data_IF_453717088331
#
_entry.id   IF_453717088331
#
_cell.length_a   1.000
_cell.length_b   1.000
_cell.length_c   1.000
_cell.angle_alpha   90.00
_cell.angle_beta   90.00
_cell.angle_gamma   90.00
#
_symmetry.space_group_name_H-M   'P 1'
#
loop_
_entity.id
_entity.type
_entity.pdbx_description
1 polymer ?
#
# COMPACT_ATOMS: atom_id res chain seq x y z
N UNK A 1 -15.09 -10.27 -11.58
CA UNK A 1 -16.11 -10.31 -10.54
C UNK A 1 -16.02 -8.98 -10.12
N UNK A 2 -17.24 -8.07 -10.16
CA UNK A 2 -17.35 -6.65 -9.59
C UNK A 2 -18.65 -6.35 -10.22
N UNK A 3 -18.83 -5.11 -9.46
CA UNK A 3 -20.23 -4.54 -9.94
C UNK A 3 -19.90 -3.24 -10.46
N UNK A 4 -20.50 -2.81 -12.16
CA UNK A 4 -21.16 -1.73 -12.45
C UNK A 4 -20.73 -0.30 -11.41
N UNK A 5 -22.13 -0.91 -10.55
CA UNK A 5 -22.07 -0.26 -9.11
C UNK A 5 -21.24 0.20 -7.96
N UNK A 6 -19.68 -0.36 -8.27
CA UNK A 6 -18.90 -0.40 -7.38
C UNK A 6 -18.46 -1.49 -6.27
N UNK A 7 -19.53 -2.26 -5.99
CA UNK A 7 -19.39 -3.61 -5.50
C UNK A 7 -17.73 -4.24 -5.59
N UNK A 8 -17.24 -4.75 -4.51
CA UNK A 8 -16.17 -5.59 -4.51
C UNK A 8 -16.72 -6.82 -4.49
N UNK A 9 -15.83 -8.13 -4.74
CA UNK A 9 -16.17 -9.36 -4.35
C UNK A 9 -15.44 -9.88 -2.98
N UNK A 10 -16.39 -11.01 -2.16
CA UNK A 10 -16.06 -11.26 -0.66
C UNK A 10 -14.88 -12.21 -1.50
N UNK A 11 -13.80 -12.19 -0.47
CA UNK A 11 -12.43 -12.59 -0.68
C UNK A 11 -12.02 -13.90 0.09
N UNK A 12 -12.18 -14.65 0.31
CA UNK A 12 -11.84 -16.02 1.15
C UNK A 12 -10.64 -16.48 0.68
N UNK A 13 -9.85 -16.52 2.01
CA UNK A 13 -8.60 -17.32 2.17
C UNK A 13 -8.56 -18.43 3.22
N UNK A 14 -8.68 -19.53 2.35
CA UNK A 14 -9.08 -20.69 3.52
C UNK A 14 -10.19 -20.83 4.23
N UNK A 15 -11.66 -20.14 3.50
CA UNK A 15 -13.00 -20.02 4.29
C UNK A 15 -13.04 -18.70 4.95
N UNK A 16 -11.86 -18.36 5.25
CA UNK A 16 -11.85 -16.72 6.26
C UNK A 16 -11.75 -15.60 5.27
N UNK A 17 -12.57 -14.58 5.70
CA UNK A 17 -12.36 -13.09 4.91
C UNK A 17 -11.36 -12.68 4.94
N UNK A 18 -10.33 -12.23 3.82
CA UNK A 18 -8.91 -11.88 3.80
C UNK A 18 -8.64 -10.90 2.73
N UNK A 19 -7.79 -10.36 2.24
CA UNK A 19 -7.18 -9.49 1.27
C UNK A 19 -6.09 -10.46 0.65
N UNK A 20 -6.19 -10.21 -0.86
CA UNK A 20 -5.39 -11.03 -1.47
C UNK A 20 -4.48 -10.45 -1.88
N UNK A 21 -3.89 -9.51 -1.40
CA UNK A 21 -2.24 -8.51 -1.34
C UNK A 21 -2.04 -9.32 -0.23
N UNK A 22 -2.15 -9.89 0.43
CA UNK A 22 -1.23 -10.36 1.73
C UNK A 22 -1.42 -11.57 1.97
N UNK A 23 -1.58 -12.69 0.66
CA UNK A 23 -1.36 -13.81 0.84
C UNK A 23 -0.08 -13.82 -0.29
N UNK A 24 0.80 -15.06 0.22
CA UNK A 24 2.26 -14.77 -0.81
C UNK A 24 1.39 -15.90 -1.90
N UNK A 25 2.08 -15.45 -3.05
CA UNK A 25 1.41 -16.37 -3.98
C UNK A 25 2.06 -17.99 -4.11
N UNK A 26 3.14 -17.97 -3.88
CA UNK A 26 3.81 -19.07 -3.63
C UNK A 26 3.05 -20.26 -2.40
N UNK A 27 2.30 -19.69 -1.61
CA UNK A 27 1.62 -20.66 -0.72
C UNK A 27 -0.15 -20.96 -1.09
N UNK A 28 -0.60 -20.54 -2.57
CA UNK A 28 -1.98 -20.83 -3.32
C UNK A 28 -1.54 -22.21 -3.69
N UNK A 29 -2.83 -22.81 -3.33
CA UNK A 29 -3.43 -23.78 -4.06
C UNK A 29 -4.22 -23.97 -5.49
N UNK A 30 -4.85 -23.35 -5.10
CA UNK A 30 -5.77 -22.80 -6.22
C UNK A 30 -6.89 -21.52 -5.67
N UNK A 31 -7.23 -20.87 -6.96
CA UNK A 31 -8.18 -19.72 -6.70
C UNK A 31 -9.55 -20.22 -7.78
N UNK A 32 -10.47 -20.41 -6.83
CA UNK A 32 -12.02 -20.47 -7.65
C UNK A 32 -12.14 -18.95 -7.43
N UNK A 33 -13.97 -18.51 -8.74
CA UNK A 33 -14.54 -17.83 -8.53
C UNK A 33 -16.07 -17.85 -8.54
N UNK A 34 -17.03 -18.03 -7.68
CA UNK A 34 -18.31 -17.92 -7.70
C UNK A 34 -18.90 -16.87 -8.45
N UNK A 35 -19.47 -17.15 -9.02
CA UNK A 35 -20.42 -15.75 -9.52
C UNK A 35 -22.02 -16.33 -9.78
N UNK A 36 -22.07 -17.26 -9.50
CA UNK A 36 -23.63 -17.58 -9.47
C UNK A 36 -24.26 -17.47 -8.15
N UNK A 37 -25.36 -16.85 -7.82
CA UNK A 37 -25.85 -16.58 -6.82
C UNK A 37 -26.90 -17.40 -5.43
N UNK A 38 -26.92 -18.47 -6.62
CA UNK A 38 -27.11 -20.01 -5.81
C UNK A 38 -25.92 -20.42 -5.00
N UNK A 39 -24.67 -20.48 -5.52
CA UNK A 39 -23.54 -21.13 -4.74
C UNK A 39 -23.34 -19.69 -4.08
N UNK A 40 -23.01 -18.07 -3.71
CA UNK A 40 -22.90 -17.71 -3.23
C UNK A 40 -24.08 -17.28 -2.11
N UNK A 41 -25.40 -18.00 -2.11
CA UNK A 41 -25.97 -17.58 -0.76
C UNK A 41 -25.48 -18.41 0.36
N UNK A 42 -24.80 -19.24 -0.02
CA UNK A 42 -23.86 -20.03 1.42
C UNK A 42 -23.63 -18.39 2.43
N UNK A 43 -22.61 -18.11 1.27
CA UNK A 43 -21.75 -16.98 1.93
C UNK A 43 -22.92 -15.90 2.39
N UNK A 44 -23.91 -15.36 2.85
CA UNK A 44 -24.93 -14.32 2.60
C UNK A 44 -25.11 -13.10 1.46
N UNK A 45 -25.39 -12.25 2.00
CA UNK A 45 -25.40 -10.99 1.41
C UNK A 45 -24.08 -10.23 1.30
N UNK A 46 -23.01 -10.16 1.93
CA UNK A 46 -22.10 -9.89 1.49
C UNK A 46 -21.59 -10.36 0.17
N UNK A 47 -21.50 -11.78 -0.16
CA UNK A 47 -21.53 -12.34 -1.49
C UNK A 47 -21.87 -12.03 -3.07
N UNK A 48 -23.16 -10.41 -2.60
CA UNK A 48 -23.86 -10.03 -3.58
C UNK A 48 -23.12 -9.89 -4.83
N UNK A 49 -21.68 -9.65 -5.07
CA UNK A 49 -20.75 -9.16 -5.39
C UNK A 49 -19.90 -10.29 -6.37
N UNK A 50 -20.46 -11.79 -5.92
CA UNK A 50 -19.51 -12.39 -5.84
C UNK A 50 -18.32 -13.29 -4.98
N UNK A 51 -17.72 -14.16 -5.28
CA UNK A 51 -16.76 -14.99 -4.08
C UNK A 51 -15.86 -15.10 -4.82
N UNK A 52 -14.01 -14.64 -4.07
CA UNK A 52 -13.15 -15.44 -4.91
C UNK A 52 -12.39 -16.12 -3.56
N UNK A 53 -12.40 -17.60 -3.72
CA UNK A 53 -12.09 -18.44 -2.50
C UNK A 53 -10.28 -18.44 -3.04
N UNK A 54 -9.86 -18.52 -2.55
CA UNK A 54 -8.22 -19.23 -2.05
C UNK A 54 -8.12 -20.26 -1.28
N UNK A 55 -7.84 -21.18 -1.76
CA UNK A 55 -7.09 -22.38 -0.75
C UNK A 55 -5.97 -22.40 -1.22
N UNK A 56 -5.05 -22.17 0.11
CA UNK A 56 -3.76 -22.62 0.08
C UNK A 56 -3.08 -23.67 0.56
N UNK A 57 -1.67 -24.57 -0.03
CA UNK A 57 -0.73 -25.44 0.10
C UNK A 57 -1.49 -26.03 1.26
N UNK A 58 -1.52 -27.32 1.94
CA UNK A 58 -1.70 -28.31 2.61
C UNK A 58 -0.35 -28.91 2.28
N UNK A 59 -0.12 -29.98 3.60
CA UNK A 59 0.73 -31.11 3.48
C UNK A 59 0.54 -32.46 3.06
N UNK A 60 1.20 -32.89 2.20
CA UNK A 60 0.69 -34.47 1.70
C UNK A 60 1.17 -35.36 2.39
N UNK A 61 0.53 -36.62 2.29
CA UNK A 61 1.12 -38.10 2.77
C UNK A 61 2.23 -38.49 2.11
N UNK A 62 3.75 -38.70 2.22
CA UNK A 62 4.36 -38.75 1.48
C UNK A 62 5.33 -39.89 3.01
N UNK A 63 4.85 -40.42 3.25
CA UNK A 63 5.26 -41.70 4.95
C UNK A 63 6.24 -40.94 5.50
N UNK A 64 5.78 -39.83 5.88
CA UNK A 64 6.67 -38.70 6.87
C UNK A 64 8.12 -38.22 6.41
N UNK A 65 7.70 -38.19 4.90
CA UNK A 65 9.43 -37.70 4.42
C UNK A 65 9.26 -36.16 4.16
N UNK A 66 9.83 -35.24 4.18
CA UNK A 66 9.48 -33.89 4.43
C UNK A 66 10.39 -33.27 2.93
N UNK A 67 9.19 -32.39 2.62
CA UNK A 67 10.09 -31.73 1.20
C UNK A 67 10.55 -30.61 1.00
N UNK A 68 11.26 -29.74 1.18
CA UNK A 68 11.90 -28.30 1.20
C UNK A 68 12.00 -27.77 0.00
N UNK A 69 11.02 -26.68 -0.43
CA UNK A 69 11.22 -26.00 -1.34
C UNK A 69 12.15 -24.55 -1.33
N UNK A 70 12.90 -23.94 -1.78
CA UNK A 70 13.81 -22.74 -1.61
C UNK A 70 13.62 -21.90 -3.31
N UNK A 71 12.96 -20.96 -3.14
CA UNK A 71 12.78 -20.33 -4.82
C UNK A 71 13.40 -18.54 -4.32
N UNK A 72 14.40 -18.40 -4.93
CA UNK A 72 15.00 -16.84 -4.68
C UNK A 72 14.82 -15.98 -6.47
N UNK A 73 14.31 -14.69 -6.31
CA UNK A 73 14.73 -13.55 -7.29
C UNK A 73 15.35 -12.83 -6.60
N UNK A 74 16.63 -12.21 -7.52
CA UNK A 74 16.84 -11.20 -7.46
C UNK A 74 16.89 -10.38 -9.11
N UNK A 75 16.43 -9.12 -9.18
CA UNK A 75 16.40 -8.39 -10.06
C UNK A 75 16.62 -6.61 -10.01
N UNK A 76 16.80 -6.08 -10.87
CA UNK A 76 16.66 -4.85 -11.38
C UNK A 76 15.59 -4.40 -11.82
N UNK A 77 14.48 -3.16 -11.44
CA UNK A 77 13.65 -2.76 -12.18
C UNK A 77 13.98 -1.82 -13.07
N UNK A 78 13.84 -1.23 -14.06
CA UNK A 78 13.53 -0.04 -14.56
C UNK A 78 12.03 1.04 -15.28
N UNK A 79 12.25 2.35 -14.93
CA UNK A 79 10.76 3.10 -15.28
C UNK A 79 10.80 2.29 -16.96
N UNK A 80 9.49 1.73 -17.47
CA UNK A 80 8.63 1.90 -18.25
C UNK A 80 8.64 3.28 -19.29
N UNK A 81 9.02 4.23 -19.06
CA UNK A 81 8.55 5.70 -19.95
C UNK A 81 10.83 5.94 -19.87
N UNK A 82 10.20 7.06 -20.85
CA UNK A 82 11.73 7.38 -21.34
C UNK A 82 11.60 8.67 -20.12
N UNK A 83 13.33 8.45 -19.81
CA UNK A 83 14.04 9.39 -19.26
C UNK A 83 14.66 10.61 -19.68
N UNK A 84 14.31 10.39 -21.29
CA UNK A 84 15.37 11.30 -21.89
C UNK A 84 14.50 12.58 -22.10
N UNK A 85 14.48 13.51 -21.14
CA UNK A 85 14.12 15.03 -21.29
C UNK A 85 14.74 15.75 -21.62
N UNK A 86 14.44 17.18 -22.05
CA UNK A 86 15.01 18.28 -22.28
C UNK A 86 16.07 18.89 -21.08
N UNK A 87 17.51 18.81 -21.59
CA UNK A 87 18.58 18.97 -20.34
C UNK A 87 18.67 20.64 -20.28
N UNK A 88 18.83 21.23 -21.99
CA UNK A 88 19.18 22.38 -22.48
C UNK A 88 18.46 23.53 -21.95
N UNK A 89 18.76 24.32 -20.93
CA UNK A 89 18.10 25.42 -20.40
C UNK A 89 17.59 26.32 -21.55
N UNK A 90 18.37 27.18 -22.79
CA UNK A 90 17.79 27.52 -23.54
C UNK A 90 16.69 27.12 -24.69
N UNK A 91 16.54 25.43 -24.80
CA UNK A 91 16.04 25.11 -25.48
C UNK A 91 14.24 24.83 -24.92
N UNK A 92 14.71 24.61 -23.31
CA UNK A 92 13.44 24.82 -22.35
C UNK A 92 12.92 26.30 -22.11
N UNK A 93 13.22 26.86 -21.93
CA UNK A 93 13.32 28.15 -21.91
C UNK A 93 12.14 28.66 -22.75
N UNK A 94 13.33 28.40 -24.35
CA UNK A 94 12.49 29.16 -25.95
C UNK A 94 11.15 28.47 -25.50
N UNK A 95 11.15 27.39 -25.90
CA UNK A 95 10.23 26.37 -26.34
C UNK A 95 8.56 26.67 -25.42
N UNK A 96 8.93 26.54 -24.03
CA UNK A 96 7.93 26.58 -23.21
C UNK A 96 7.65 28.29 -23.32
N UNK A 97 8.12 29.26 -23.86
CA UNK A 97 7.81 30.67 -23.96
C UNK A 97 6.80 30.56 -25.12
N UNK A 98 7.61 29.74 -26.29
CA UNK A 98 6.70 30.14 -27.47
C UNK A 98 5.61 29.33 -27.02
N UNK A 99 5.25 28.25 -26.75
CA UNK A 99 3.76 27.35 -26.63
C UNK A 99 2.57 28.70 -25.30
N UNK A 100 3.59 29.16 -24.52
CA UNK A 100 2.30 30.16 -23.76
C UNK A 100 2.13 31.33 -24.79
N UNK A 101 2.78 31.59 -25.43
CA UNK A 101 2.26 32.74 -25.79
C UNK A 101 1.56 32.43 -27.22
N UNK A 102 1.53 31.40 -27.69
CA UNK A 102 0.45 30.81 -28.57
C UNK A 102 -0.54 30.48 -27.84
N UNK A 103 -0.94 29.88 -26.43
CA UNK A 103 -1.78 30.07 -25.56
C UNK A 103 -2.28 30.88 -25.13
N UNK A 104 -1.88 32.24 -24.64
CA UNK A 104 -2.46 33.81 -24.33
C UNK A 104 -2.33 34.45 -24.93
N UNK A 105 -1.01 34.58 -25.84
CA UNK A 105 -1.08 35.48 -27.04
C UNK A 105 -0.01 36.87 -26.72
N UNK A 106 0.49 36.89 -25.61
CA UNK A 106 1.08 37.82 -25.18
C UNK A 106 2.18 37.97 -24.32
N UNK A 107 2.41 36.86 -23.41
CA UNK A 107 3.20 36.82 -21.93
C UNK A 107 3.89 35.82 -22.29
N UNK A 108 4.99 35.65 -21.23
CA UNK A 108 6.34 34.82 -21.19
C UNK A 108 5.57 33.78 -20.36
N UNK A 109 6.31 32.83 -20.21
CA UNK A 109 6.46 31.25 -19.31
C UNK A 109 7.70 31.90 -17.98
N UNK A 110 8.45 32.06 -19.15
CA UNK A 110 10.00 32.89 -18.39
C UNK A 110 9.96 34.04 -18.72
N UNK A 111 10.23 35.22 -17.64
CA UNK A 111 10.17 36.15 -17.66
C UNK A 111 11.68 36.68 -18.03
N UNK A 112 12.05 35.58 -18.48
CA UNK A 112 13.77 36.19 -19.16
C UNK A 112 13.69 37.14 -20.86
N UNK A 113 15.03 38.53 -20.31
CA UNK A 113 15.19 39.62 -21.46
C UNK A 113 16.23 38.88 -21.98
N UNK A 114 16.17 39.93 -23.60
CA UNK A 114 17.03 39.00 -24.34
C UNK A 114 18.46 38.78 -23.92
N UNK A 115 19.29 39.53 -22.82
CA UNK A 115 20.63 38.98 -22.15
C UNK A 115 20.13 37.63 -21.22
N UNK A 116 19.62 37.22 -20.91
CA UNK A 116 19.05 36.21 -20.48
C UNK A 116 19.06 34.89 -21.46
N UNK A 117 18.34 35.07 -22.63
CA UNK A 117 18.47 34.45 -23.23
C UNK A 117 19.72 33.85 -24.27
N UNK A 118 20.62 35.08 -24.34
CA UNK A 118 22.30 35.17 -24.99
C UNK A 118 23.03 34.32 -23.33
N UNK A 119 23.02 34.55 -22.33
CA UNK A 119 23.56 33.65 -21.45
C UNK A 119 23.48 32.38 -21.47
N UNK A 120 21.31 31.80 -21.59
CA UNK A 120 21.38 30.15 -21.62
C UNK A 120 21.95 29.55 -23.23
N UNK A 121 22.03 30.41 -24.08
CA UNK A 121 22.59 30.28 -25.34
C UNK A 121 24.07 30.26 -25.81
N UNK A 122 25.28 30.67 -24.73
CA UNK A 122 26.28 30.64 -24.30
C UNK A 122 26.99 28.82 -23.54
N UNK A 123 25.51 28.83 -22.66
CA UNK A 123 25.80 27.37 -22.10
C UNK A 123 25.10 26.29 -22.58
N UNK A 124 24.65 26.62 -23.77
CA UNK A 124 23.73 25.08 -24.31
C UNK A 124 24.58 23.98 -24.24
N UNK A 125 25.85 24.09 -24.57
CA UNK A 125 26.40 22.36 -24.30
C UNK A 125 26.99 22.16 -23.24
N UNK A 126 26.55 23.12 -22.18
CA UNK A 126 28.12 22.75 -21.35
C UNK A 126 26.36 21.49 -20.06
N UNK A 127 27.41 20.47 -20.32
CA UNK A 127 26.90 19.66 -19.44
C UNK A 127 26.74 19.61 -17.82
N UNK A 128 27.96 20.21 -17.50
CA UNK A 128 28.05 20.70 -16.01
C UNK A 128 28.30 21.97 -16.35
N UNK A 129 28.40 22.84 -14.75
CA UNK A 129 28.45 23.95 -14.17
C UNK A 129 30.13 23.89 -14.93
N UNK A 130 30.61 25.22 -15.84
CA UNK A 130 31.96 25.61 -16.42
C UNK A 130 31.90 26.81 -14.95
N UNK A 131 33.29 26.90 -14.38
CA UNK A 131 34.08 28.03 -13.61
C UNK A 131 33.33 29.40 -14.02
N UNK A 132 33.91 30.06 -15.16
CA UNK A 132 34.05 30.97 -16.14
C UNK A 132 32.44 31.56 -16.35
N UNK A 133 31.41 30.18 -16.53
CA UNK A 133 30.06 30.43 -16.75
C UNK A 133 28.88 29.68 -16.01
N UNK A 134 28.58 30.38 -14.74
CA UNK A 134 28.33 29.71 -13.45
C UNK A 134 26.93 29.40 -13.87
N UNK A 135 26.05 28.59 -13.40
CA UNK A 135 24.65 28.30 -13.68
C UNK A 135 23.74 29.07 -13.34
N UNK A 136 24.14 29.90 -11.69
CA UNK A 136 23.78 30.64 -10.69
C UNK A 136 24.28 31.91 -10.52
N UNK A 137 23.85 33.10 -11.14
CA UNK A 137 24.50 34.43 -10.88
C UNK A 137 23.97 35.55 -10.03
N UNK A 138 24.28 36.45 -9.08
CA UNK A 138 23.62 37.40 -8.76
C UNK A 138 23.66 38.31 -9.43
N UNK A 139 22.25 39.07 -9.55
CA UNK A 139 22.21 40.29 -10.55
C UNK A 139 21.37 41.12 -9.49
N UNK A 140 22.30 42.60 -9.95
CA UNK A 140 20.84 43.42 -9.24
C UNK A 140 20.05 44.10 -10.45
N UNK A 141 18.47 43.66 -9.94
CA UNK A 141 17.28 43.86 -11.09
C UNK A 141 16.32 44.53 -9.94
N UNK A 142 15.60 45.64 -10.28
CA UNK A 142 15.00 46.41 -9.81
C UNK A 142 15.17 47.03 -8.33
N UNK A 143 16.69 47.16 -8.22
CA UNK A 143 17.36 47.99 -6.88
C UNK A 143 17.57 46.50 -6.26
N UNK A 144 17.11 45.16 -6.53
CA UNK A 144 17.27 44.27 -5.84
C UNK A 144 18.50 43.09 -6.29
N UNK A 145 19.41 43.00 -5.16
CA UNK A 145 20.39 41.28 -5.75
C UNK A 145 19.32 40.65 -5.78
N UNK A 146 19.44 39.78 -7.21
CA UNK A 146 18.53 37.89 -6.95
C UNK A 146 19.11 37.13 -7.78
N UNK A 147 19.12 36.07 -7.43
CA UNK A 147 19.61 34.65 -8.53
C UNK A 147 19.11 34.45 -9.39
N UNK A 148 19.58 34.79 -10.56
CA UNK A 148 19.28 34.61 -12.23
C UNK A 148 20.07 32.90 -12.17
N UNK A 149 19.27 32.42 -13.00
CA UNK A 149 19.62 30.91 -13.38
C UNK A 149 19.75 30.78 -14.93
N UNK A 150 20.88 30.29 -15.41
CA UNK A 150 21.06 29.85 -16.37
C UNK A 150 21.97 28.24 -16.83
N UNK A 151 21.01 27.25 -16.04
CA UNK A 151 21.39 26.09 -16.26
C UNK A 151 20.88 25.20 -16.95
N UNK A 152 22.06 24.03 -17.30
CA UNK A 152 21.15 23.14 -17.66
C UNK A 152 20.96 21.77 -17.10
N UNK A 153 19.89 21.51 -16.09
CA UNK A 153 19.81 20.98 -15.20
C UNK A 153 18.76 19.54 -15.60
N UNK A 154 19.39 18.97 -15.33
CA UNK A 154 19.11 16.95 -16.44
C UNK A 154 17.71 17.29 -14.83
N UNK A 155 16.16 17.14 -14.54
CA UNK A 155 15.66 17.42 -13.90
C UNK A 155 15.72 15.69 -13.28
N UNK A 156 15.27 14.81 -14.52
CA UNK A 156 15.08 13.32 -14.04
C UNK A 156 16.23 12.73 -13.40
N UNK A 157 17.34 13.21 -13.91
CA UNK A 157 18.38 12.12 -12.88
C UNK A 157 19.18 12.84 -11.94
N UNK A 158 18.45 14.42 -11.65
CA UNK A 158 18.43 14.91 -10.18
C UNK A 158 17.99 14.71 -9.68
N UNK A 159 16.26 13.98 -9.50
CA UNK A 159 15.62 13.83 -8.57
C UNK A 159 15.38 12.01 -8.24
N UNK A 160 15.59 11.10 -9.74
CA UNK A 160 15.43 9.94 -9.91
C UNK A 160 16.58 8.94 -9.36
N UNK A 161 16.74 7.64 -9.74
CA UNK A 161 17.77 6.45 -10.30
C UNK A 161 16.83 5.94 -11.41
N UNK A 162 17.67 5.56 -12.39
CA UNK A 162 17.12 4.35 -13.72
C UNK A 162 16.95 2.90 -12.99
N UNK A 163 17.33 2.53 -12.44
CA UNK A 163 17.22 1.34 -12.00
C UNK A 163 17.15 1.33 -10.44
N UNK A 164 16.39 0.07 -10.12
CA UNK A 164 16.17 -0.38 -8.31
C UNK A 164 16.25 -1.60 -8.39
N UNK A 165 16.46 -2.24 -7.03
CA UNK A 165 16.66 -3.67 -6.70
C UNK A 165 15.84 -4.23 -6.20
N UNK A 166 15.42 -5.17 -6.46
CA UNK A 166 14.41 -5.82 -6.31
C UNK A 166 14.66 -7.41 -5.53
N UNK A 167 14.60 -7.77 -4.66
CA UNK A 167 14.72 -9.33 -4.50
C UNK A 167 13.61 -10.21 -3.73
N UNK A 168 13.47 -11.17 -3.71
CA UNK A 168 12.43 -12.19 -3.01
C UNK A 168 12.93 -13.67 -2.83
N UNK A 169 12.79 -13.67 -1.57
CA UNK A 169 12.74 -15.12 -1.18
C UNK A 169 11.80 -15.93 -0.93
N UNK A 170 11.49 -17.24 -0.87
CA UNK A 170 10.54 -18.03 -0.34
C UNK A 170 11.01 -19.34 -0.24
N UNK A 171 10.65 -20.07 1.29
CA UNK A 171 10.98 -20.96 1.81
C UNK A 171 9.81 -21.65 2.13
N UNK A 172 9.47 -23.33 1.33
CA UNK A 172 8.77 -23.91 2.45
C UNK A 172 8.80 -25.20 2.91
N UNK A 173 8.48 -25.77 3.50
CA UNK A 173 8.68 -27.42 4.36
C UNK A 173 7.18 -28.04 3.91
N UNK A 174 7.04 -28.90 3.31
CA UNK A 174 5.58 -29.95 3.58
C UNK A 174 5.75 -31.12 3.97
N UNK A 175 5.31 -31.90 4.25
CA UNK A 175 5.21 -33.69 4.53
C UNK A 175 4.10 -34.19 5.52
N UNK A 176 4.71 -35.16 5.77
CA UNK A 176 3.13 -35.74 6.50
C UNK A 176 3.33 -37.41 6.60
N UNK A 177 2.07 -37.70 7.45
CA UNK A 177 1.82 -38.92 6.85
C UNK A 177 0.40 -39.36 7.05
N UNK A 178 -0.14 -40.01 7.11
CA UNK A 178 -1.83 -40.30 7.48
C UNK A 178 -2.55 -40.00 9.11
N UNK A 179 -1.47 -39.68 9.92
CA UNK A 179 -1.91 -39.25 10.91
C UNK A 179 -1.18 -37.34 11.28
N UNK A 180 -0.29 -37.25 11.01
CA UNK A 180 0.19 -35.56 10.89
C UNK A 180 0.67 -34.98 9.45
N UNK A 181 0.00 -34.28 9.06
CA UNK A 181 0.29 -33.07 7.58
C UNK A 181 0.50 -32.13 7.95
N UNK A 182 1.49 -31.48 7.41
CA UNK A 182 1.92 -30.13 7.87
C UNK A 182 2.57 -29.40 6.16
N UNK A 183 2.38 -28.13 6.01
CA UNK A 183 2.85 -27.13 5.45
C UNK A 183 3.46 -26.29 6.37
N UNK A 184 4.68 -25.50 6.19
CA UNK A 184 5.03 -24.16 6.51
C UNK A 184 5.65 -23.73 5.49
N UNK A 185 5.87 -22.28 5.54
CA UNK A 185 6.21 -20.86 4.77
C UNK A 185 6.97 -20.18 5.43
N UNK A 186 7.80 -19.54 4.85
CA UNK A 186 8.19 -17.88 5.11
C UNK A 186 8.35 -17.61 3.50
N UNK A 187 8.10 -16.14 3.55
CA UNK A 187 8.75 -15.07 2.34
C UNK A 187 8.95 -14.26 2.60
N UNK A 188 10.15 -13.64 2.25
CA UNK A 188 10.56 -12.37 2.58
C UNK A 188 11.03 -11.49 1.00
N UNK A 189 9.98 -10.17 0.90
CA UNK A 189 9.97 -9.52 -0.66
C UNK A 189 10.77 -8.01 0.40
N UNK A 190 11.45 -7.55 -0.52
CA UNK A 190 12.53 -6.50 -0.49
C UNK A 190 12.45 -5.16 -2.06
N UNK A 191 11.64 -4.16 -2.02
CA UNK A 191 11.68 -3.85 -3.25
C UNK A 191 12.30 -1.99 -3.31
N UNK A 192 13.16 -1.49 -3.74
CA UNK A 192 13.70 0.07 -3.39
C UNK A 192 12.56 0.66 -4.59
N UNK A 193 12.83 1.97 -4.46
CA UNK A 193 11.66 3.12 -5.39
C UNK A 193 13.08 3.55 -6.32
N UNK A 194 12.33 4.81 -6.76
CA UNK A 194 13.39 5.26 -7.58
C UNK A 194 13.83 6.36 -7.36
N UNK A 195 13.84 7.42 -6.04
CA UNK A 195 13.32 8.68 -5.30
C UNK A 195 15.24 8.15 -4.64
N UNK A 196 16.28 9.48 -5.57
CA UNK A 196 17.47 9.44 -5.03
C UNK A 196 17.79 9.40 -4.02
N UNK A 197 17.35 10.98 -3.55
CA UNK A 197 17.92 11.55 -1.92
C UNK A 197 17.48 10.68 -1.14
N UNK A 198 16.24 10.09 -0.88
CA UNK A 198 15.81 8.51 0.08
C UNK A 198 14.74 8.01 -0.52
N UNK A 199 15.53 6.93 -1.01
CA UNK A 199 14.99 5.98 -2.08
C UNK A 199 13.66 5.46 -1.04
N UNK A 200 12.41 5.38 -1.69
CA UNK A 200 11.41 4.37 -1.11
C UNK A 200 11.71 2.62 -1.07
N UNK A 201 11.51 2.72 0.18
CA UNK A 201 11.41 0.97 0.74
C UNK A 201 10.13 0.46 0.98
N UNK A 202 9.83 -0.63 0.12
CA UNK A 202 8.79 -1.66 0.10
C UNK A 202 9.31 -2.85 0.84
N UNK A 203 9.15 -3.52 1.84
CA UNK A 203 9.09 -4.77 2.42
C UNK A 203 8.27 -5.42 3.22
N UNK A 204 7.94 -6.48 2.79
CA UNK A 204 6.67 -7.65 3.09
C UNK A 204 8.00 -9.49 3.84
N UNK A 205 6.74 -9.44 5.07
CA UNK A 205 6.97 -10.52 5.26
C UNK A 205 5.76 -11.87 5.70
N UNK A 206 6.03 -13.03 5.27
CA UNK A 206 4.96 -13.67 5.15
C UNK A 206 5.32 -14.90 5.96
N UNK A 207 4.48 -15.73 6.96
CA UNK A 207 4.45 -17.33 7.53
C UNK A 207 2.95 -17.19 7.46
N UNK A 208 3.53 -18.57 7.23
CA UNK A 208 1.96 -19.81 7.23
C UNK A 208 2.55 -20.92 7.29
N UNK A 209 1.51 -21.28 8.47
CA UNK A 209 1.09 -23.03 9.18
C UNK A 209 0.12 -23.41 8.38
N UNK A 210 0.29 -24.66 8.05
CA UNK A 210 -0.99 -25.38 8.31
C UNK A 210 -0.33 -26.77 8.42
N UNK A 211 -1.45 -27.67 9.51
CA UNK A 211 -1.08 -28.44 10.27
C UNK A 211 -2.56 -29.32 10.58
N UNK A 212 -2.88 -30.48 9.89
CA UNK A 212 -3.32 -31.47 10.16
C UNK A 212 -3.08 -32.64 10.99
N UNK A 213 -3.91 -32.67 11.88
CA UNK A 213 -4.04 -34.03 12.98
C UNK A 213 -5.23 -35.00 13.11
N UNK A 214 -4.88 -36.17 12.34
CA UNK A 214 -5.72 -37.31 12.89
C UNK A 214 -5.60 -37.73 14.55
N UNK A 215 -6.69 -37.52 15.58
CA UNK A 215 -6.54 -37.31 16.85
C UNK A 215 -6.50 -39.23 16.84
N UNK A 216 -7.65 -39.51 16.71
CA UNK A 216 -8.03 -40.99 16.41
C UNK A 216 -9.39 -41.46 15.03
N UNK A 217 -9.69 -42.21 14.86
CA UNK A 217 -10.47 -42.60 13.99
C UNK A 217 -11.64 -41.84 13.63
N UNK A 218 -12.16 -40.74 14.85
CA UNK A 218 -13.22 -40.55 14.74
C UNK A 218 -13.09 -38.68 14.70
N UNK A 219 -12.10 -38.25 15.22
CA UNK A 219 -11.83 -36.89 15.31
C UNK A 219 -10.05 -36.52 14.91
N UNK A 220 -10.58 -35.77 13.90
CA UNK A 220 -9.68 -34.88 13.33
C UNK A 220 -9.56 -33.22 13.33
N UNK A 221 -8.29 -32.49 13.74
CA UNK A 221 -7.97 -31.38 14.45
C UNK A 221 -7.00 -30.89 13.33
N UNK A 222 -7.41 -29.20 12.93
CA UNK A 222 -6.45 -29.15 11.90
C UNK A 222 -6.38 -27.66 12.52
N UNK A 223 -5.13 -26.79 11.99
CA UNK A 223 -4.99 -25.43 12.26
C UNK A 223 -4.02 -24.84 11.21
N UNK A 224 -4.78 -23.92 11.01
CA UNK A 224 -4.29 -22.73 10.24
C UNK A 224 -3.82 -21.53 10.66
N UNK A 225 -2.68 -21.28 10.69
CA UNK A 225 -1.82 -19.70 10.76
C UNK A 225 -1.30 -19.37 9.98
N UNK A 226 -1.60 -17.52 9.82
CA UNK A 226 -0.79 -16.85 9.05
C UNK A 226 -0.39 -15.33 9.35
N UNK A 227 0.65 -15.04 9.28
CA UNK A 227 1.51 -13.81 9.69
C UNK A 227 1.71 -13.42 8.37
N UNK A 228 1.45 -11.44 8.51
CA UNK A 228 1.90 -11.03 7.30
C UNK A 228 2.53 -9.31 7.98
N UNK A 229 3.60 -8.87 7.55
CA UNK A 229 3.82 -7.89 8.13
C UNK A 229 4.82 -7.09 7.05
N UNK A 230 4.18 -6.09 6.71
CA UNK A 230 4.83 -5.14 5.89
C UNK A 230 5.67 -3.68 6.07
N UNK A 231 6.51 -3.12 5.61
CA UNK A 231 6.64 -1.80 6.45
C UNK A 231 6.98 -0.92 4.77
N UNK A 232 6.46 0.04 4.03
CA UNK A 232 6.56 1.29 3.27
C UNK A 232 7.48 2.31 3.76
N UNK A 233 8.48 2.16 3.57
CA UNK A 233 8.99 3.76 4.31
C UNK A 233 9.29 4.62 3.19
N UNK A 234 8.39 6.24 2.55
CA UNK A 234 8.43 6.91 1.77
C UNK A 234 9.49 8.38 2.11
N UNK A 235 9.47 9.24 1.04
CA UNK A 235 9.54 10.68 1.04
C UNK A 235 8.10 11.16 1.61
N UNK A 236 7.45 11.63 3.01
CA UNK A 236 6.86 12.42 3.48
C UNK A 236 5.72 13.44 2.65
N UNK A 237 5.46 13.08 1.22
CA UNK A 237 5.04 13.17 0.04
C UNK A 237 3.75 12.33 0.04
N UNK A 238 2.19 12.63 0.33
CA UNK A 238 1.58 11.13 -0.18
C UNK A 238 1.13 11.01 -1.70
N UNK A 239 2.27 11.70 -2.52
CA UNK A 239 1.51 11.24 -3.95
C UNK A 239 2.74 11.32 -4.52
N UNK A 240 3.50 9.93 -4.93
CA UNK A 240 4.87 9.88 -5.86
C UNK A 240 4.40 10.14 -7.42
N UNK A 241 3.35 10.14 -7.90
CA UNK A 241 2.96 10.07 -9.48
C UNK A 241 2.99 12.07 -9.77
N UNK A 242 2.28 12.61 -8.52
CA UNK A 242 2.68 14.30 -8.79
C UNK A 242 4.01 14.95 -8.91
N UNK A 243 5.22 13.64 -8.20
CA UNK A 243 6.06 14.50 -8.06
C UNK A 243 6.54 13.82 -9.29
N UNK A 244 6.53 12.86 -9.66
CA UNK A 244 7.01 12.45 -11.11
C UNK A 244 6.65 13.52 -12.11
N UNK A 245 5.01 13.59 -12.02
CA UNK A 245 4.60 14.75 -13.28
C UNK A 245 5.16 16.16 -13.36
N UNK A 246 4.91 17.37 -12.17
CA UNK A 246 5.29 18.02 -11.74
C UNK A 246 7.01 18.39 -11.89
N UNK A 247 7.94 17.65 -11.55
CA UNK A 247 8.94 17.24 -11.73
C UNK A 247 9.70 17.30 -13.56
N UNK A 248 8.93 16.71 -14.15
CA UNK A 248 8.84 16.81 -15.95
C UNK A 248 8.30 17.63 -16.08
N UNK A 249 7.12 18.43 -15.58
CA UNK A 249 6.65 19.86 -16.37
C UNK A 249 6.66 21.02 -16.08
N UNK A 250 7.25 21.23 -14.34
CA UNK A 250 7.63 22.31 -14.00
C UNK A 250 9.15 22.39 -13.79
N UNK A 251 9.91 21.19 -13.64
CA UNK A 251 11.29 21.06 -13.36
C UNK A 251 11.89 21.65 -15.02
N UNK A 252 12.34 23.29 -15.29
CA UNK A 252 12.33 24.13 -16.46
C UNK A 252 14.33 23.76 -16.62
N UNK A 253 14.38 22.81 -17.37
CA UNK A 253 16.07 22.75 -16.78
C UNK A 253 16.95 23.69 -17.05
N UNK A 254 16.46 25.23 -17.58
CA UNK A 254 17.13 26.28 -17.32
C UNK A 254 17.41 26.90 -15.31
N UNK A 255 16.47 26.34 -14.51
CA UNK A 255 16.61 26.25 -13.20
C UNK A 255 17.56 25.48 -12.79
N UNK A 256 18.55 25.58 -11.91
CA UNK A 256 19.08 24.72 -10.33
C UNK A 256 18.01 24.44 -9.76
N UNK A 257 18.35 23.32 -9.03
CA UNK A 257 17.58 22.44 -7.81
C UNK A 257 17.64 23.37 -6.41
N UNK A 258 19.25 23.87 -6.38
CA UNK A 258 19.64 24.41 -5.08
C UNK A 258 20.37 25.80 -5.52
N UNK A 259 20.22 26.95 -4.70
CA UNK A 259 21.06 28.05 -5.05
C UNK A 259 22.40 27.61 -4.39
N UNK A 260 23.80 28.64 -4.70
CA UNK A 260 24.83 28.44 -4.50
C UNK A 260 25.09 27.85 -2.51
N UNK A 261 24.08 28.59 -2.28
CA UNK A 261 24.17 28.88 -0.55
C UNK A 261 23.49 27.33 0.05
N UNK A 262 22.94 26.92 -0.72
CA UNK A 262 22.27 25.46 -0.49
C UNK A 262 21.26 26.27 0.00
N UNK A 263 20.45 26.70 -0.13
CA UNK A 263 19.18 26.81 0.14
C UNK A 263 18.55 26.21 -1.33
N UNK A 264 17.18 25.86 -1.06
CA UNK A 264 16.14 25.49 -2.50
C UNK A 264 15.63 26.81 -2.95
N UNK A 265 15.60 26.39 -4.20
CA UNK A 265 15.07 27.19 -5.67
C UNK A 265 13.91 26.44 -5.75
N UNK A 266 12.80 27.28 -4.83
CA UNK A 266 11.30 27.40 -4.83
C UNK A 266 10.62 28.44 -5.32
N UNK A 267 10.45 29.66 -5.55
CA UNK A 267 9.98 30.75 -6.19
C UNK A 267 11.21 31.68 -6.97
N UNK A 268 10.98 32.11 -8.18
CA UNK A 268 11.69 33.54 -8.65
C UNK A 268 11.04 34.22 -9.33
N UNK A 269 11.40 35.73 -9.51
CA UNK A 269 10.95 36.65 -10.16
C UNK A 269 10.50 36.50 -11.66
N UNK A 270 11.36 35.22 -11.99
CA UNK A 270 11.07 34.88 -13.32
C UNK A 270 10.20 33.87 -14.02
N UNK A 271 9.63 33.32 -12.94
CA UNK A 271 9.05 32.22 -13.34
C UNK A 271 7.34 32.02 -12.17
N UNK A 272 6.30 32.50 -12.59
CA UNK A 272 5.16 32.86 -12.46
C UNK A 272 4.72 31.58 -11.09
N UNK A 273 4.94 30.83 -11.78
CA UNK A 273 5.10 29.26 -10.85
C UNK A 273 6.30 28.69 -9.82
N UNK A 274 5.86 27.87 -9.51
CA UNK A 274 7.04 27.32 -8.29
C UNK A 274 7.69 26.05 -9.13
N UNK A 275 9.48 26.68 -9.02
CA UNK A 275 9.54 25.20 -9.58
C UNK A 275 9.92 24.09 -9.24
N UNK A 276 9.64 23.00 -10.16
CA UNK A 276 9.33 21.73 -9.98
C UNK A 276 7.85 21.56 -9.09
N UNK A 277 7.16 22.99 -9.12
CA UNK A 277 6.41 23.05 -8.04
C UNK A 277 6.54 22.34 -6.08
N UNK A 278 7.56 22.57 -5.99
CA UNK A 278 8.43 22.94 -4.52
C UNK A 278 8.65 20.99 -4.37
N UNK A 279 8.62 20.42 -5.56
CA UNK A 279 8.33 18.78 -5.13
C UNK A 279 9.99 18.64 -4.93
N UNK A 280 10.94 18.68 -5.45
CA UNK A 280 12.31 18.72 -5.68
C UNK A 280 12.97 18.68 -4.12
N UNK A 281 12.33 20.09 -3.64
CA UNK A 281 12.79 20.11 -2.13
C UNK A 281 12.34 19.05 -0.95
N UNK A 282 11.07 19.20 -1.30
CA UNK A 282 10.29 17.85 -0.18
C UNK A 282 11.30 16.57 -0.74
N UNK A 283 11.30 16.31 -2.02
CA UNK A 283 11.67 14.93 -1.66
C UNK A 283 13.22 14.82 -1.54
N UNK A 284 13.92 15.97 -1.98
CA UNK A 284 15.59 15.74 -1.72
C UNK A 284 16.37 16.44 -0.17
N UNK A 285 14.72 16.59 0.95
CA UNK A 285 15.34 16.74 2.19
C UNK A 285 14.70 15.37 2.83
N UNK A 286 15.91 14.39 2.81
CA UNK A 286 16.00 13.43 3.73
C UNK A 286 15.12 13.14 5.30
N UNK A 287 14.65 13.73 5.58
CA UNK A 287 14.35 13.97 6.89
C UNK A 287 12.56 14.06 6.36
N UNK A 288 12.26 14.23 5.54
CA UNK A 288 10.77 13.68 5.33
C UNK A 288 10.57 12.55 5.39
N UNK A 289 9.81 11.88 5.83
CA UNK A 289 9.43 10.71 6.39
C UNK A 289 7.70 10.13 6.56
N UNK A 290 7.41 9.41 5.77
CA UNK A 290 6.25 8.85 5.44
C UNK A 290 6.52 6.99 5.67
N UNK A 291 5.86 6.41 6.49
CA UNK A 291 6.59 5.31 7.06
C UNK A 291 4.97 4.11 7.55
N UNK A 292 4.43 3.52 6.05
CA UNK A 292 3.57 2.41 6.61
C UNK A 292 3.33 1.68 7.12
N UNK A 293 3.19 0.81 8.12
CA UNK A 293 3.31 -0.65 8.56
C UNK A 293 2.44 -1.13 8.46
N UNK A 294 1.94 -2.08 8.44
CA UNK A 294 0.71 -2.91 8.57
C UNK A 294 1.07 -4.37 8.88
N UNK A 295 0.67 -5.06 9.84
CA UNK A 295 0.88 -6.06 10.30
C UNK A 295 -1.01 -6.95 10.37
N UNK A 296 -0.94 -8.50 9.92
CA UNK A 296 -1.83 -8.88 10.09
C UNK A 296 -1.85 -10.61 10.35
N UNK A 297 -2.79 -10.89 11.29
CA UNK A 297 -2.24 -12.13 12.14
C UNK A 297 -3.64 -13.04 11.88
N UNK A 298 -3.63 -14.07 11.32
CA UNK A 298 -5.02 -14.76 11.43
C UNK A 298 -4.48 -16.13 11.70
N UNK A 299 -5.36 -16.64 13.07
CA UNK A 299 -5.46 -18.10 12.99
C UNK A 299 -6.59 -18.82 13.09
N UNK A 300 -6.84 -19.83 12.39
CA UNK A 300 -8.20 -21.30 12.65
C UNK A 300 -7.94 -22.05 13.03
N UNK A 301 -8.74 -22.80 13.89
CA UNK A 301 -8.61 -24.10 14.71
C UNK A 301 -9.66 -24.24 13.94
N UNK A 302 -9.71 -25.60 13.60
CA UNK A 302 -10.78 -26.72 13.14
C UNK A 302 -11.02 -28.24 13.85
N UNK A 303 -11.95 -28.20 13.91
CA UNK A 303 -12.36 -29.96 14.57
C UNK A 303 -13.41 -30.43 14.00
N UNK A 304 -13.25 -31.74 13.21
CA UNK A 304 -14.31 -32.59 12.51
C UNK A 304 -14.06 -34.31 12.96
N UNK A 305 -15.47 -34.35 13.52
CA UNK A 305 -16.24 -35.30 14.24
C UNK A 305 -16.88 -36.24 13.51
N UNK A 306 -16.51 -37.17 13.50
CA UNK A 306 -17.36 -38.37 12.07
C UNK A 306 -17.75 -39.44 13.26
N UNK A 307 -18.88 -39.17 14.26
CA UNK A 307 -19.22 -40.44 14.94
C UNK A 307 -19.79 -41.55 14.43
N UNK A 308 -20.33 -41.63 13.11
CA UNK A 308 -20.60 -42.68 12.20
C UNK A 308 -20.37 -42.19 11.17
N UNK A 309 -20.61 -43.26 10.09
CA UNK A 309 -19.67 -43.01 8.70
C UNK A 309 -20.37 -41.54 7.99
N UNK A 310 -21.92 -41.82 7.93
CA UNK A 310 -22.61 -40.89 6.65
C UNK A 310 -22.39 -39.57 7.52
N UNK A 311 -22.19 -38.98 8.93
CA UNK A 311 -22.12 -38.02 9.67
C UNK A 311 -21.36 -37.08 10.00
N UNK A 312 -20.53 -36.07 9.38
CA UNK A 312 -19.56 -35.30 9.60
C UNK A 312 -19.82 -33.90 10.42
N UNK A 313 -19.79 -34.03 12.14
CA UNK A 313 -19.74 -32.75 12.73
C UNK A 313 -18.52 -31.87 12.47
N UNK A 314 -18.65 -30.42 12.17
CA UNK A 314 -17.19 -29.99 11.79
C UNK A 314 -17.74 -28.71 13.14
N UNK A 315 -16.66 -27.89 13.78
CA UNK A 315 -16.40 -26.69 14.54
C UNK A 315 -15.27 -26.14 14.04
N UNK A 316 -15.28 -25.07 14.10
CA UNK A 316 -13.89 -23.80 13.65
C UNK A 316 -14.47 -22.80 14.14
N UNK A 317 -13.07 -22.36 14.98
CA UNK A 317 -13.11 -20.65 15.49
C UNK A 317 -11.63 -20.01 15.03
N UNK A 318 -11.85 -18.63 14.61
CA UNK A 318 -10.91 -18.11 13.67
C UNK A 318 -10.95 -16.64 14.59
N UNK A 319 -9.59 -16.48 14.87
CA UNK A 319 -9.27 -15.11 15.85
C UNK A 319 -8.36 -14.56 14.52
N UNK A 320 -8.53 -13.06 14.41
CA UNK A 320 -7.61 -12.62 13.26
C UNK A 320 -7.34 -10.86 13.77
N UNK A 321 -6.27 -10.58 13.75
CA UNK A 321 -6.16 -9.44 14.23
C UNK A 321 -5.31 -8.73 13.18
N UNK A 322 -6.20 -7.00 13.06
CA UNK A 322 -5.32 -6.26 11.54
C UNK A 322 -4.66 -5.14 12.22
N UNK A 323 -3.54 -4.34 12.45
CA UNK A 323 -3.21 -3.60 12.56
C UNK A 323 -2.46 -2.36 11.30
N UNK A 324 -2.92 -1.33 11.28
CA UNK A 324 -1.64 -0.59 10.41
C UNK A 324 -1.62 0.56 11.21
N UNK A 325 -0.33 1.12 10.93
CA UNK A 325 0.31 2.38 11.67
C UNK A 325 0.73 2.97 10.55
N UNK A 326 0.49 4.68 10.74
CA UNK A 326 1.25 5.30 9.86
C UNK A 326 1.99 6.60 10.77
N UNK A 327 3.42 7.08 10.67
CA UNK A 327 4.13 7.61 10.90
C UNK A 327 4.55 8.87 9.84
N UNK A 328 3.80 9.86 10.01
CA UNK A 328 4.35 11.09 8.45
C UNK A 328 4.53 12.18 9.49
N UNK A 329 6.13 12.49 8.92
CA UNK A 329 6.99 13.49 9.68
C UNK A 329 7.15 14.51 8.27
N UNK A 330 6.92 15.78 8.59
CA UNK A 330 7.15 16.93 7.63
C UNK A 330 8.12 17.91 8.57
N UNK A 331 9.09 17.88 7.58
CA UNK A 331 9.83 18.96 8.04
C UNK A 331 9.77 20.70 7.29
N UNK A 332 10.29 21.84 7.53
CA UNK A 332 10.42 23.06 6.98
C UNK A 332 11.43 22.83 5.93
N UNK A 333 11.53 23.35 4.55
CA UNK A 333 12.11 23.64 3.47
C UNK A 333 12.17 24.89 3.75
N UNK A 334 13.68 24.93 3.61
CA UNK A 334 14.35 26.50 3.61
C UNK A 334 14.93 26.98 2.16
N UNK A 335 14.16 27.48 1.98
CA UNK A 335 14.48 28.36 0.05
C UNK A 335 14.56 29.79 0.24
N UNK A 336 15.24 30.22 -0.76
CA UNK A 336 16.01 31.44 -0.95
C UNK A 336 15.64 32.10 -2.52
N UNK A 337 15.16 33.23 -2.60
CA UNK A 337 14.79 34.13 -4.02
C UNK A 337 16.23 35.31 -3.68
N UNK A 338 16.59 35.75 -2.97
CA UNK A 338 17.56 36.45 -2.88
C UNK A 338 18.67 36.17 -2.11
N UNK A 339 20.27 36.56 -2.35
CA UNK A 339 20.97 36.46 -1.68
C UNK A 339 21.04 36.93 -0.37
N UNK A 340 21.66 36.31 0.65
CA UNK A 340 21.39 36.34 1.96
C UNK A 340 20.39 36.78 2.52
N UNK A 341 18.67 36.27 2.37
CA UNK A 341 17.98 35.89 2.87
C UNK A 341 16.88 34.87 2.93
N UNK A 342 17.14 33.94 3.52
CA UNK A 342 16.06 32.96 3.26
C UNK A 342 15.05 32.92 3.97
N UNK A 343 13.90 32.31 3.36
CA UNK A 343 12.31 32.09 3.62
C UNK A 343 12.07 30.69 4.20
N UNK A 344 11.95 29.98 5.08
CA UNK A 344 11.36 29.30 5.53
C UNK A 344 9.85 28.67 4.50
N UNK A 345 9.82 27.93 4.05
CA UNK A 345 8.42 27.48 3.84
C UNK A 345 7.50 26.84 4.65
N UNK A 346 6.86 27.14 5.99
CA UNK A 346 5.68 26.87 6.73
C UNK A 346 4.39 27.08 6.53
N UNK A 347 3.24 26.24 6.23
CA UNK A 347 2.18 26.65 6.34
C UNK A 347 1.18 25.90 6.58
N UNK A 348 0.42 25.80 7.32
CA UNK A 348 -0.38 24.40 7.87
C UNK A 348 -1.24 24.17 6.34
N UNK A 349 -1.00 22.56 6.03
CA UNK A 349 -1.72 22.01 4.67
C UNK A 349 -0.84 22.14 3.50
N UNK A 350 0.45 22.84 3.82
CA UNK A 350 1.27 22.94 2.45
C UNK A 350 2.71 22.14 2.83
N UNK A 351 2.91 21.88 1.44
CA UNK A 351 4.46 20.90 2.00
C UNK A 351 5.20 21.33 1.93
N UNK A 352 6.15 21.09 3.18
CA UNK A 352 6.82 22.02 4.28
C UNK A 352 6.43 22.38 5.42
N UNK A 353 5.56 21.91 6.11
CA UNK A 353 4.57 22.15 7.72
C UNK A 353 5.44 21.73 8.15
N UNK A 354 5.85 22.04 9.66
CA UNK A 354 6.99 21.28 10.22
C UNK A 354 5.71 20.69 11.53
N UNK A 355 5.43 18.99 10.79
CA UNK A 355 4.52 18.34 11.68
C UNK A 355 5.44 16.98 11.69
N UNK A 356 4.59 16.15 12.66
CA UNK A 356 4.44 15.08 12.79
C UNK A 356 2.71 14.29 13.16
N UNK A 357 2.59 13.35 12.29
CA UNK A 357 1.45 13.26 12.73
C UNK A 357 1.48 11.24 12.77
N UNK A 358 0.62 10.84 13.38
CA UNK A 358 0.68 9.03 13.84
C UNK A 358 -0.52 8.82 13.91
N UNK A 359 -1.01 7.66 13.26
CA UNK A 359 -2.02 7.11 12.65
C UNK A 359 -2.13 5.70 12.97
N UNK A 360 -3.08 5.27 14.50
CA UNK A 360 -2.83 4.06 14.36
C UNK A 360 -4.42 3.26 14.17
N UNK A 361 -4.45 2.52 13.33
CA UNK A 361 -5.78 1.51 13.17
C UNK A 361 -5.85 -0.08 13.70
N UNK A 362 -6.71 -0.01 13.93
CA UNK A 362 -6.47 -1.57 14.88
C UNK A 362 -8.30 -2.31 14.81
N UNK A 363 -8.15 -3.02 14.13
CA UNK A 363 -9.20 -4.42 14.01
C UNK A 363 -9.20 -5.55 14.36
N UNK A 364 -9.73 -6.00 15.19
CA UNK A 364 -10.26 -7.75 15.66
C UNK A 364 -11.29 -8.21 15.19
N UNK A 365 -10.85 -9.44 14.53
CA UNK A 365 -12.46 -10.39 14.42
C UNK A 365 -12.50 -11.76 14.78
N UNK A 366 -13.47 -11.75 15.46
CA UNK A 366 -13.32 -13.42 15.80
C UNK A 366 -14.52 -14.01 14.88
N UNK A 367 -14.63 -15.45 14.71
CA UNK A 367 -15.95 -15.66 14.19
C UNK A 367 -15.60 -17.38 14.54
N UNK A 368 -16.57 -17.69 14.79
CA UNK A 368 -17.57 -18.94 15.07
C UNK A 368 -18.01 -19.59 14.01
N UNK A 369 -18.16 -21.43 13.54
CA UNK A 369 -19.14 -22.09 12.96
C UNK A 369 -18.95 -23.20 13.27
N UNK A 370 -20.18 -23.71 13.59
CA UNK A 370 -20.69 -24.66 13.71
C UNK A 370 -21.56 -25.49 12.58
N UNK A 371 -21.48 -26.96 12.23
CA UNK A 371 -22.15 -27.33 11.28
C UNK A 371 -22.43 -28.76 11.46
N UNK A 372 -23.42 -29.42 10.59
CA UNK A 372 -23.33 -30.74 10.65
C UNK A 372 -23.64 -31.47 9.38
N UNK A 373 -23.15 -32.28 8.76
CA UNK A 373 -23.22 -32.91 7.30
C UNK A 373 -23.33 -34.42 7.65
N UNK A 374 -24.89 -35.01 6.65
CA UNK A 374 -24.90 -36.10 6.14
C UNK A 374 -25.16 -36.30 5.18
N UNK A 375 -24.31 -37.45 4.47
CA UNK A 375 -23.99 -37.83 3.44
C UNK A 375 -23.98 -39.18 3.09
N UNK A 376 -25.14 -39.70 2.44
CA UNK A 376 -25.32 -41.30 2.33
C UNK A 376 -25.74 -41.69 1.22
N UNK A 377 -25.61 -42.91 0.58
CA UNK A 377 -26.12 -43.33 -0.78
C UNK A 377 -26.96 -44.27 -0.38
N UNK A 378 -28.32 -44.37 -0.61
CA UNK A 378 -29.65 -45.35 -0.52
C UNK A 378 -29.72 -46.02 -1.81
N UNK A 379 -29.83 -47.42 -1.80
CA UNK A 379 -29.92 -48.47 -2.73
C UNK A 379 -29.06 -47.98 -3.97
N UNK A 380 -28.08 -47.80 -4.06
CA UNK A 380 -26.91 -47.53 -4.96
C UNK A 380 -27.24 -46.46 -6.08
N UNK A 381 -28.40 -45.90 -5.73
CA UNK A 381 -28.96 -44.90 -6.93
C UNK A 381 -29.66 -43.64 -6.08
N UNK A 382 -29.31 -43.39 -4.93
CA UNK A 382 -30.41 -42.32 -3.90
C UNK A 382 -28.86 -41.70 -3.27
N UNK A 383 -28.74 -40.82 -3.61
CA UNK A 383 -27.23 -40.28 -3.01
C UNK A 383 -27.95 -38.66 -2.88
N UNK A 384 -27.84 -38.18 -1.21
CA UNK A 384 -28.61 -37.64 -0.22
C UNK A 384 -27.18 -36.71 0.72
N UNK A 385 -27.39 -35.15 0.17
CA UNK A 385 -26.46 -34.65 1.47
C UNK A 385 -26.92 -33.86 2.21
N UNK A 386 -27.44 -33.14 3.60
CA UNK A 386 -28.07 -33.14 4.25
C UNK A 386 -27.20 -32.09 4.77
N UNK A 387 -26.94 -30.63 5.30
CA UNK A 387 -25.79 -29.94 6.12
C UNK A 387 -27.00 -28.84 6.83
N UNK A 388 -26.82 -28.78 7.88
CA UNK A 388 -27.51 -27.23 8.58
C UNK A 388 -26.50 -26.96 9.40
N UNK A 389 -26.29 -26.07 10.14
CA UNK A 389 -25.52 -25.23 11.00
C UNK A 389 -25.27 -23.82 10.97
N UNK A 390 -24.69 -23.01 11.98
CA UNK A 390 -24.45 -21.46 12.75
C UNK A 390 -23.06 -21.32 12.45
N UNK A 391 -23.38 -19.90 12.30
CA UNK A 391 -22.21 -18.97 12.56
C UNK A 391 -22.32 -17.79 13.12
N UNK A 392 -21.37 -17.12 14.33
CA UNK A 392 -21.33 -15.96 14.51
C UNK A 392 -19.75 -15.43 14.22
N UNK A 393 -20.49 -13.96 14.17
CA UNK A 393 -18.88 -13.47 13.98
C UNK A 393 -19.06 -12.00 14.80
N UNK A 394 -17.89 -11.47 14.89
CA UNK A 394 -17.87 -10.32 16.07
C UNK A 394 -16.42 -9.40 15.45
N UNK A 395 -16.78 -8.31 14.95
CA UNK A 395 -15.78 -7.38 14.94
C UNK A 395 -15.66 -6.31 15.60
N UNK A 396 -14.67 -5.55 15.94
CA UNK A 396 -14.18 -4.65 16.36
C UNK A 396 -13.19 -3.81 15.92
N UNK A 397 -13.09 -2.48 15.21
CA UNK A 397 -12.17 -1.27 15.12
C UNK A 397 -12.21 -0.02 16.01
N UNK A 398 -11.17 0.11 16.46
CA UNK A 398 -10.46 1.34 16.90
C UNK A 398 -9.14 1.88 15.60
N UNK A 399 -9.81 3.59 15.42
CA UNK A 399 -8.39 4.48 14.87
C UNK A 399 -8.32 5.63 15.80
N UNK A 400 -6.90 5.85 15.91
CA UNK A 400 -6.28 7.08 16.71
C UNK A 400 -5.35 7.77 15.65
N UNK A 401 -5.64 8.87 15.43
CA UNK A 401 -4.35 9.92 14.95
C UNK A 401 -4.55 11.07 15.97
N UNK A 402 -3.05 11.56 15.68
CA UNK A 402 -2.44 12.50 16.32
C UNK A 402 -1.50 13.73 15.56
N UNK A 403 -1.52 14.37 15.61
CA UNK A 403 -0.70 15.93 14.93
C UNK A 403 -0.14 16.68 16.13
N UNK A 404 1.19 16.77 16.23
CA UNK A 404 1.66 17.71 16.58
C UNK A 404 2.86 18.81 16.05
N UNK A 405 2.68 19.98 16.01
CA UNK A 405 3.57 20.86 15.37
C UNK A 405 4.67 21.36 16.21
N UNK A 406 5.23 22.19 15.47
CA UNK A 406 6.80 23.25 15.95
C UNK A 406 7.55 21.70 16.28
N UNK A 407 8.57 21.28 15.83
CA UNK A 407 9.00 19.53 16.76
C UNK A 407 10.58 20.46 16.92
N UNK A 408 11.07 20.79 18.09
CA UNK A 408 12.50 20.95 18.29
C UNK A 408 13.52 20.36 17.75
N UNK A 409 13.38 19.44 16.89
CA UNK A 409 14.50 18.74 15.88
C UNK A 409 13.74 18.06 14.68
N UNK A 410 14.58 18.19 13.84
CA UNK A 410 14.12 17.65 12.26
C UNK A 410 14.80 15.62 12.94
N UNK A 411 15.26 15.29 13.41
CA UNK A 411 16.40 14.02 13.15
C UNK A 411 15.21 13.46 14.25
N UNK A 412 14.42 13.30 14.90
CA UNK A 412 13.54 12.31 15.92
C UNK A 412 12.14 12.77 15.69
N UNK A 413 11.13 12.00 15.15
CA UNK A 413 9.86 11.76 15.34
C UNK A 413 9.23 11.21 16.48
N UNK A 414 8.71 12.06 17.46
CA UNK A 414 8.50 12.27 18.64
C UNK A 414 7.68 12.99 19.31
N UNK A 415 6.18 12.61 19.93
CA UNK A 415 5.48 13.74 20.43
C UNK A 415 6.19 14.37 22.14
N UNK A 416 7.36 14.06 22.15
CA UNK A 416 7.41 14.80 23.55
C UNK A 416 8.33 15.88 23.05
N UNK A 417 8.56 15.85 21.59
CA UNK A 417 10.05 16.79 21.10
C UNK A 417 8.73 17.99 20.11
N UNK A 418 7.63 17.78 20.26
CA UNK A 418 6.86 19.36 20.50
C UNK A 418 7.03 20.42 20.94
N UNK A 419 8.04 21.77 20.12
CA UNK A 419 7.41 22.84 20.93
C UNK A 419 6.59 24.08 20.76
N UNK A 420 6.91 24.61 21.29
CA UNK A 420 5.86 26.15 21.78
C UNK A 420 5.73 26.59 20.26
N UNK A 421 4.38 27.06 20.15
CA UNK A 421 3.97 27.93 18.72
C UNK A 421 4.44 28.88 18.99
N UNK A 422 3.97 30.22 18.57
CA UNK A 422 4.76 31.59 18.75
C UNK A 422 3.23 32.58 20.06
N UNK A 423 2.94 31.78 20.37
CA UNK A 423 1.86 31.90 21.60
C UNK A 423 2.06 31.09 23.18
N UNK A 424 3.36 30.48 22.79
CA UNK A 424 4.27 30.18 24.00
C UNK A 424 3.39 28.47 24.31
N UNK A 425 2.27 28.12 23.57
CA UNK A 425 1.07 26.66 23.98
C UNK A 425 2.14 25.56 22.90
N UNK A 426 2.24 23.91 23.41
CA UNK A 426 2.17 23.46 22.48
C UNK A 426 0.85 23.05 21.48
N UNK A 427 1.05 22.67 20.22
CA UNK A 427 -0.09 22.21 19.10
C UNK A 427 -0.29 21.21 19.13
N UNK A 428 -1.35 20.32 19.25
CA UNK A 428 -2.28 19.06 18.95
C UNK A 428 -3.39 18.84 18.35
N UNK A 429 -3.01 17.88 18.03
CA UNK A 429 -4.82 17.74 16.94
C UNK A 429 -4.87 16.26 17.12
N UNK A 430 -5.80 15.68 18.02
CA UNK A 430 -6.23 14.45 18.05
C UNK A 430 -7.59 13.86 17.30
N UNK A 431 -7.83 13.14 16.86
CA UNK A 431 -9.09 12.42 16.33
C UNK A 431 -8.88 11.19 16.66
N UNK A 432 -10.22 10.38 16.66
CA UNK A 432 -10.51 8.72 16.13
C UNK A 432 -11.53 8.42 16.74
N UNK A 433 -11.86 7.23 16.60
CA UNK A 433 -13.28 6.68 16.25
C UNK A 433 -13.26 5.39 16.83
N UNK A 434 -14.09 4.36 16.92
CA UNK A 434 -14.52 3.32 17.22
C UNK A 434 -15.65 2.90 16.89
N UNK A 435 -15.62 1.44 15.95
CA UNK A 435 -16.95 0.50 15.14
C UNK A 435 -17.00 -0.72 15.72
N UNK A 436 -18.33 -1.36 15.81
CA UNK A 436 -18.52 -2.71 16.56
C UNK A 436 -19.43 -3.22 15.29
N UNK A 437 -19.64 -4.57 14.89
CA UNK A 437 -20.53 -5.28 15.01
C UNK A 437 -20.32 -6.79 15.38
N UNK A 438 -21.54 -7.25 15.08
CA UNK A 438 -21.85 -8.93 15.36
C UNK A 438 -23.25 -9.45 14.23
N UNK A 439 -22.62 -10.27 13.85
CA UNK A 439 -23.40 -11.23 12.54
C UNK A 439 -24.14 -13.02 13.54
N UNK A 440 -24.69 -13.00 13.15
CA UNK A 440 -25.01 -14.75 13.92
C UNK A 440 -26.24 -14.81 12.45
N UNK A 441 -25.49 -16.07 11.88
CA UNK A 441 -26.17 -16.84 10.97
C UNK A 441 -26.92 -18.09 10.85
N UNK A 442 -27.82 -18.48 10.77
CA UNK A 442 -27.95 -20.07 10.47
C UNK A 442 -28.31 -20.55 9.19
N UNK A 443 -28.03 -21.78 8.49
CA UNK A 443 -27.88 -22.09 7.22
C UNK A 443 -27.90 -23.39 7.02
N UNK A 444 -28.91 -24.23 5.96
CA UNK A 444 -29.31 -25.29 5.50
C UNK A 444 -28.74 -25.15 4.41
N UNK A 445 -28.50 -26.45 4.00
CA UNK A 445 -28.71 -27.30 2.31
C UNK A 445 -29.21 -28.72 2.50
N UNK A 446 -30.25 -28.47 1.39
CA UNK A 446 -30.06 -29.98 1.06
C UNK A 446 -29.60 -30.47 -0.95
N UNK A 447 -28.88 -31.81 -0.83
CA UNK A 447 -28.58 -31.86 -2.12
C UNK A 447 -29.20 -33.51 -2.35
N UNK A 448 -30.12 -33.50 -3.47
CA UNK A 448 -29.97 -34.76 -3.52
C UNK A 448 -30.00 -35.21 -5.20
N UNK A 449 -29.39 -36.55 -5.51
CA UNK A 449 -29.37 -36.84 -6.54
C UNK A 449 -29.55 -38.16 -6.61
N UNK A 450 -30.65 -38.44 -8.16
CA UNK A 450 -30.92 -40.06 -8.44
C UNK A 450 -30.01 -40.30 -9.28
N UNK A 451 -29.41 -41.38 -9.57
CA UNK A 451 -28.86 -42.08 -10.61
C UNK A 451 -27.53 -40.87 -11.03
N UNK A 452 -27.47 -40.00 -10.91
CA UNK A 452 -26.11 -38.89 -11.85
C UNK A 452 -27.40 -37.84 -12.41
N UNK A 453 -28.33 -38.36 -12.98
CA UNK A 453 -29.35 -38.51 -13.66
C UNK A 453 -31.28 -37.01 -13.26
N UNK A 454 -30.90 -37.35 -11.91
CA UNK A 454 -31.80 -36.10 -11.74
C UNK A 454 -31.05 -35.53 -10.34
N UNK A 455 -31.00 -33.95 -10.18
CA UNK A 455 -30.15 -33.55 -9.34
C UNK A 455 -31.32 -32.45 -8.69
N UNK A 456 -31.13 -32.70 -7.31
CA UNK A 456 -32.42 -31.03 -7.10
C UNK A 456 -30.99 -30.38 -5.74
N UNK A 457 -31.14 -29.39 -5.76
CA UNK A 457 -30.69 -28.68 -4.74
C UNK A 457 -31.39 -27.33 -4.56
N UNK A 458 -31.55 -27.41 -2.99
CA UNK A 458 -32.44 -26.18 -2.07
C UNK A 458 -31.29 -25.67 -1.25
N UNK A 459 -31.40 -24.57 -1.05
CA UNK A 459 -30.26 -23.81 0.14
C UNK A 459 -31.17 -22.66 0.58
N UNK A 460 -31.02 -22.67 2.19
CA UNK A 460 -31.15 -20.82 3.09
C UNK A 460 -30.53 -20.93 3.85
N UNK A 461 -30.88 -19.79 4.36
CA UNK A 461 -29.87 -18.65 5.27
C UNK A 461 -30.86 -17.70 5.73
N UNK A 462 -30.43 -17.95 7.30
CA UNK A 462 -31.17 -16.71 7.79
C UNK A 462 -29.94 -15.79 8.48
N UNK A 463 -30.29 -14.59 8.48
CA UNK A 463 -29.00 -13.75 9.28
C UNK A 463 -29.74 -12.68 10.14
N UNK A 464 -28.84 -12.75 11.52
CA UNK A 464 -29.22 -11.41 12.13
C UNK A 464 -28.07 -10.59 12.57
N UNK A 465 -28.39 -9.44 11.87
CA UNK A 465 -27.12 -8.49 12.26
C UNK A 465 -27.18 -7.23 13.44
N UNK A 466 -26.17 -6.59 13.85
CA UNK A 466 -26.49 -5.23 14.70
C UNK A 466 -26.25 -3.84 13.95
N UNK A 467 -25.71 -4.14 12.70
CA UNK A 467 -25.56 -3.24 12.19
C UNK A 467 -26.91 -2.09 11.77
N UNK A 468 -28.27 -2.76 11.90
CA UNK A 468 -29.17 -2.21 11.66
C UNK A 468 -30.26 -2.30 12.98
N UNK A 469 -30.94 -1.35 13.27
CA UNK A 469 -31.87 -0.77 14.65
C UNK A 469 -32.94 -1.86 14.45
N UNK A 470 -33.32 -2.00 15.90
CA UNK A 470 -34.48 -3.00 16.13
C UNK A 470 -35.57 -2.31 15.46
N UNK A 471 -36.73 -2.45 14.16
CA UNK A 471 -37.42 -2.26 13.30
C UNK A 471 -38.72 -1.92 14.59
#
# INVERSE_FOLDING_TARGET
VGSINGGNPLVLIDGVEGEMDRVNPNDVESISVIKDASAAAVYGARAAFGVILITTKKGNDDDGNAVVRYSGRFGWEEPTTSTDFETSGYWSAYIHNMFWKADDGTSKYIQYNDYDMQQLLLRINDKTEHPDRPWVTIQNRNGKDQYVYYANTDWWHEMFNDQHPVQQHNISISGGNKKVRYYLSGAYNRQTGIIKARPDVFQKFNLRSKIDFQINKYVRMSNNTSFYNSTYDYPGVSNVQNAIAYSANHGLACFTPQNPDGTWVYGTEFLGYKVANGRHAIYGNDKNVNIDRKMDFANTTEIKINPIKPLTITANYTYRVHQNRNTNRSTPVVYSQYPGKQAVYTGKGTAGEDSLTEEIDSWSYNAANVFATYEDTFKDNHHLTVMAGGNLEYSYRKDVSAIGYYLLTEELNDFDLVGLNGQGVKEFLANGGQSEYALLGFFGRINYDYKGKYLFEMSGRYDGTSKFAKG
#
